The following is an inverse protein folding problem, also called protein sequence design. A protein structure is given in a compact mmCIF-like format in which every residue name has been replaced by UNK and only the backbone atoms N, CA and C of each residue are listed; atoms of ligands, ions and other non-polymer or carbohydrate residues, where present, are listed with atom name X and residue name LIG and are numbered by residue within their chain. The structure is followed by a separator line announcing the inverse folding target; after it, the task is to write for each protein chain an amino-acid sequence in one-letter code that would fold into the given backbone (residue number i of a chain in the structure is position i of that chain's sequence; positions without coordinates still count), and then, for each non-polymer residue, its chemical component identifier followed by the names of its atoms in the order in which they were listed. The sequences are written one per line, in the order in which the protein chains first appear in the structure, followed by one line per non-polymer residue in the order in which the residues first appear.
data_IF_926815035167
#
_entry.id   IF_926815035167
#
_cell.length_a   1.000
_cell.length_b   1.000
_cell.length_c   1.000
_cell.angle_alpha   90.00
_cell.angle_beta   90.00
_cell.angle_gamma   90.00
#
_symmetry.space_group_name_H-M   'P 1'
#
loop_
_entity.id
_entity.type
_entity.pdbx_description
1 polymer ?
#
# COMPACT_ATOMS: atom_id res chain seq x y z
N UNK A 1 2.91 -14.05 40.93
CA UNK A 1 2.29 -12.94 40.17
C UNK A 1 3.22 -11.98 39.73
N UNK A 2 3.69 -12.05 38.60
CA UNK A 2 4.71 -10.84 38.28
C UNK A 2 3.65 -9.60 38.08
N UNK A 3 4.31 -8.90 39.29
CA UNK A 3 4.02 -7.45 39.14
C UNK A 3 4.77 -6.50 38.42
N UNK A 4 3.92 -6.22 37.12
CA UNK A 4 4.70 -5.39 36.29
C UNK A 4 4.92 -4.12 36.57
N UNK A 5 5.79 -4.14 37.08
CA UNK A 5 6.20 -2.65 37.60
C UNK A 5 6.79 -1.57 36.21
N UNK A 6 5.73 -0.59 36.44
CA UNK A 6 5.60 0.27 35.50
C UNK A 6 6.91 0.88 34.90
N UNK A 7 8.21 1.13 35.50
CA UNK A 7 9.57 1.28 35.52
C UNK A 7 9.89 0.15 34.21
N UNK A 8 9.51 -0.87 34.33
CA UNK A 8 10.38 -1.92 33.72
C UNK A 8 9.46 -2.29 32.48
N UNK A 9 8.25 -1.77 32.19
CA UNK A 9 7.45 -1.80 31.20
C UNK A 9 7.50 -0.44 30.25
N UNK A 10 7.97 0.61 30.54
CA UNK A 10 8.50 2.06 30.11
C UNK A 10 10.29 1.12 29.63
N UNK A 11 11.28 0.55 29.84
CA UNK A 11 12.15 0.34 29.79
C UNK A 11 12.16 -0.98 28.35
N UNK A 12 11.24 -1.88 28.11
CA UNK A 12 10.79 -2.75 27.23
C UNK A 12 10.41 -2.25 26.05
N UNK A 13 9.02 -1.00 26.40
CA UNK A 13 8.64 -0.06 25.36
C UNK A 13 10.13 0.90 24.82
N UNK A 14 10.70 0.57 25.22
CA UNK A 14 12.02 1.53 25.06
C UNK A 14 12.91 1.00 23.94
N UNK A 15 13.11 -0.41 24.35
CA UNK A 15 13.79 -1.51 23.79
C UNK A 15 13.04 -2.04 22.64
N UNK A 16 11.60 -2.42 22.23
CA UNK A 16 11.01 -2.07 21.07
C UNK A 16 11.38 -1.65 20.47
N UNK A 17 10.67 0.07 20.77
CA UNK A 17 10.89 1.28 19.79
C UNK A 17 12.30 1.35 18.84
N UNK A 18 13.35 0.72 19.35
CA UNK A 18 14.64 0.50 18.83
C UNK A 18 14.73 -0.57 17.88
N UNK A 19 13.61 -1.56 17.92
CA UNK A 19 13.50 -2.67 16.45
C UNK A 19 12.81 -1.94 15.42
N UNK A 20 12.24 -0.97 15.69
CA UNK A 20 11.34 -0.28 14.62
C UNK A 20 12.43 0.57 13.71
N UNK A 21 13.11 -0.45 12.35
CA UNK A 21 13.93 0.25 11.56
C UNK A 21 12.70 1.14 10.27
N UNK A 22 12.89 2.17 10.53
CA UNK A 22 12.07 3.32 9.50
C UNK A 22 12.84 2.98 8.33
N UNK A 23 11.47 2.55 6.98
CA UNK A 23 12.58 2.52 5.90
C UNK A 23 13.01 4.19 5.50
N UNK A 24 14.00 3.85 4.54
CA UNK A 24 14.65 5.35 4.04
C UNK A 24 13.75 5.96 3.06
N UNK A 25 13.96 6.90 2.59
CA UNK A 25 13.42 8.10 1.76
C UNK A 25 13.55 7.03 -0.15
N UNK A 26 14.59 6.40 0.14
CA UNK A 26 14.86 5.69 -1.09
C UNK A 26 13.58 4.91 -1.27
N UNK A 27 13.75 3.88 -0.44
CA UNK A 27 12.99 2.85 -0.35
C UNK A 27 11.14 2.87 -0.19
N UNK A 28 10.93 3.91 0.07
CA UNK A 28 9.70 4.11 0.22
C UNK A 28 9.12 4.83 -1.60
N UNK A 29 9.97 5.71 -2.08
CA UNK A 29 10.26 5.92 -3.28
C UNK A 29 10.10 4.78 -4.49
N UNK A 30 11.20 3.67 -4.07
CA UNK A 30 11.14 2.93 -5.16
C UNK A 30 9.92 2.23 -4.85
N UNK A 31 9.20 1.48 -3.69
CA UNK A 31 8.21 0.78 -3.37
C UNK A 31 6.98 1.53 -3.92
N UNK A 32 6.93 2.73 -4.02
CA UNK A 32 5.94 3.66 -4.98
C UNK A 32 5.99 3.45 -5.97
N UNK A 33 7.09 3.46 -6.77
CA UNK A 33 7.15 3.48 -8.43
C UNK A 33 6.90 2.50 -8.71
N UNK A 34 7.33 0.96 -7.97
CA UNK A 34 6.85 -0.52 -8.33
C UNK A 34 5.17 -0.64 -8.38
N UNK A 35 4.55 0.36 -7.19
CA UNK A 35 2.95 0.53 -7.36
C UNK A 35 2.26 0.93 -8.36
N UNK A 36 2.76 2.17 -8.71
CA UNK A 36 2.10 2.95 -9.65
C UNK A 36 2.60 2.71 -11.05
N UNK A 37 3.24 1.57 -11.43
CA UNK A 37 3.82 0.78 -12.91
C UNK A 37 2.57 -0.14 -12.98
N UNK A 38 2.09 -0.45 -11.64
CA UNK A 38 1.41 -1.99 -11.98
C UNK A 38 0.04 -1.63 -12.17
N UNK A 39 -0.48 -0.26 -11.15
CA UNK A 39 -1.71 0.74 -11.27
C UNK A 39 -1.68 0.85 -12.57
N UNK A 40 -1.07 1.68 -13.31
CA UNK A 40 -1.01 1.93 -14.45
C UNK A 40 -1.02 0.76 -15.90
N UNK A 41 -0.48 -0.41 -15.44
CA UNK A 41 -1.52 -1.11 -16.28
C UNK A 41 -2.58 -1.39 -16.38
N UNK A 42 -3.16 -1.56 -14.92
CA UNK A 42 -4.43 -1.75 -14.35
C UNK A 42 -4.84 -1.00 -15.42
N UNK A 43 -4.86 0.03 -14.97
CA UNK A 43 -5.84 1.27 -15.36
C UNK A 43 -6.04 1.62 -16.82
N UNK A 44 -4.52 1.26 -17.86
CA UNK A 44 -4.93 1.18 -19.22
C UNK A 44 -5.33 -0.28 -19.65
N UNK A 45 -5.23 -1.17 -19.00
CA UNK A 45 -6.24 -2.09 -19.11
C UNK A 45 -8.18 -2.23 -19.25
N UNK A 46 -8.22 -1.52 -17.74
CA UNK A 46 -9.42 -1.00 -17.68
C UNK A 46 -10.34 -0.16 -18.65
N UNK A 47 -9.27 0.76 -18.87
CA UNK A 47 -10.09 1.75 -20.43
C UNK A 47 -10.04 0.91 -21.12
N UNK A 48 -9.28 0.06 -21.93
CA UNK A 48 -9.55 -0.78 -22.95
C UNK A 48 -10.57 -1.59 -22.88
N UNK A 49 -11.14 -1.64 -21.75
CA UNK A 49 -12.75 -2.92 -21.89
C UNK A 49 -13.31 -1.72 -21.59
N UNK A 50 -13.39 -0.68 -20.79
CA UNK A 50 -14.62 0.61 -21.01
C UNK A 50 -15.30 0.94 -22.26
N UNK A 51 -13.86 1.07 -23.09
CA UNK A 51 -13.77 1.86 -24.33
C UNK A 51 -14.83 0.40 -25.62
N UNK A 52 -14.46 -0.67 -25.46
CA UNK A 52 -15.75 -1.86 -25.92
C UNK A 52 -16.72 -1.63 -25.33
N UNK A 53 -16.66 -2.38 -24.07
CA UNK A 53 -17.96 -2.09 -23.44
C UNK A 53 -19.04 -0.96 -23.93
N UNK A 54 -18.71 0.23 -24.00
CA UNK A 54 -19.08 2.03 -23.94
C UNK A 54 -20.05 1.22 -25.58
N UNK A 55 -18.74 0.85 -26.38
CA UNK A 55 -19.12 0.87 -28.04
C UNK A 55 -20.01 -0.24 -28.51
N UNK A 56 -20.39 -1.64 -27.48
CA UNK A 56 -20.87 -2.57 -27.70
C UNK A 56 -22.86 -2.24 -27.09
N UNK A 57 -22.67 -1.67 -25.80
CA UNK A 57 -23.29 -1.35 -25.02
C UNK A 57 -24.33 0.39 -26.44
N UNK A 58 -24.01 1.04 -26.58
CA UNK A 58 -24.07 2.12 -27.84
C UNK A 58 -24.43 1.29 -29.32
N UNK A 59 -24.22 0.08 -29.11
CA UNK A 59 -24.41 -0.82 -30.57
C UNK A 59 -25.93 -1.21 -30.45
N UNK A 60 -26.52 -1.56 -29.04
CA UNK A 60 -27.66 -2.76 -28.52
C UNK A 60 -28.76 -1.47 -27.98
N UNK A 61 -28.33 -0.08 -26.67
CA UNK A 61 -29.21 0.99 -26.80
C UNK A 61 -29.35 1.81 -28.28
N UNK A 62 -28.93 2.15 -28.58
CA UNK A 62 -28.77 3.12 -29.80
C UNK A 62 -29.25 2.25 -31.34
#
# INVERSE_FOLDING_TARGET
MAKVSPVLFFRQVKQEVKKVTWPTRKEVVQTSIMVLILVAIAAAFFFCVDQVFGFIVKLIFG
#
